data_IF_692385366665
#
_entry.id   IF_692385366665
#
_cell.length_a   1.000
_cell.length_b   1.000
_cell.length_c   1.000
_cell.angle_alpha   90.00
_cell.angle_beta   90.00
_cell.angle_gamma   90.00
#
_symmetry.space_group_name_H-M   'P 1'
#
loop_
_entity.id
_entity.type
_entity.pdbx_description
1 polymer ?
#
# COMPACT_ATOMS: atom_id res chain seq x y z
N UNK A 1 8.04 -53.81 52.68
CA UNK A 1 6.60 -53.13 52.30
C UNK A 1 7.56 -51.30 51.94
N UNK A 2 8.13 -50.72 52.80
CA UNK A 2 8.49 -49.47 52.45
C UNK A 2 9.33 -49.40 50.76
N UNK A 3 9.82 -50.42 51.03
CA UNK A 3 10.82 -50.16 49.33
C UNK A 3 9.72 -50.00 48.11
N UNK A 4 8.31 -50.69 48.35
CA UNK A 4 7.39 -50.40 47.41
C UNK A 4 6.78 -49.17 47.00
N UNK A 5 6.74 -48.40 48.16
CA UNK A 5 6.40 -46.95 48.49
C UNK A 5 7.07 -46.23 47.93
N UNK A 6 8.46 -45.71 48.30
CA UNK A 6 8.93 -45.52 47.28
C UNK A 6 9.17 -45.23 45.96
N UNK A 7 8.84 -46.74 45.61
CA UNK A 7 9.22 -46.60 44.03
C UNK A 7 7.57 -46.13 43.06
N UNK A 8 7.00 -46.21 43.96
CA UNK A 8 5.24 -45.77 43.61
C UNK A 8 5.51 -44.10 43.43
N UNK A 9 5.98 -43.35 44.83
CA UNK A 9 5.95 -41.98 44.64
C UNK A 9 6.96 -41.74 43.50
N UNK A 10 7.89 -42.71 43.51
CA UNK A 10 8.85 -42.04 42.01
C UNK A 10 8.19 -42.00 40.76
N UNK A 11 7.75 -42.67 40.77
CA UNK A 11 6.67 -43.15 39.58
C UNK A 11 5.47 -42.05 39.23
N UNK A 12 5.00 -41.45 40.64
CA UNK A 12 3.77 -40.70 40.12
C UNK A 12 5.00 -38.92 40.04
N UNK A 13 6.24 -38.69 40.68
CA UNK A 13 7.09 -37.88 39.97
C UNK A 13 7.23 -37.84 38.77
N UNK A 14 7.46 -38.51 38.20
CA UNK A 14 7.88 -38.96 36.46
C UNK A 14 6.58 -38.94 36.01
N UNK A 15 5.20 -39.15 36.38
CA UNK A 15 4.06 -39.32 35.04
C UNK A 15 3.78 -37.65 35.27
N UNK A 16 3.72 -36.78 36.66
CA UNK A 16 3.78 -35.39 37.14
C UNK A 16 4.56 -34.73 35.87
N UNK A 17 6.47 -34.94 35.90
CA UNK A 17 6.74 -34.47 35.14
C UNK A 17 6.83 -34.13 33.58
N UNK A 18 6.23 -35.98 33.39
CA UNK A 18 6.16 -35.68 31.86
C UNK A 18 4.47 -35.37 31.46
N UNK A 19 3.88 -34.78 32.10
CA UNK A 19 2.15 -34.17 32.08
C UNK A 19 3.08 -33.12 31.26
N UNK A 20 2.91 -32.75 29.69
CA UNK A 20 3.39 -31.70 28.94
C UNK A 20 2.66 -30.42 29.59
N UNK A 21 3.75 -29.34 30.30
CA UNK A 21 3.54 -28.49 30.93
C UNK A 21 2.42 -27.79 29.42
N UNK A 22 1.18 -27.97 29.46
CA UNK A 22 0.39 -27.49 29.32
C UNK A 22 0.04 -25.30 29.74
N UNK A 23 1.10 -24.97 29.36
CA UNK A 23 1.12 -23.38 29.78
C UNK A 23 -0.19 -23.32 30.13
N UNK A 24 -0.49 -23.34 31.40
CA UNK A 24 -1.90 -22.68 31.78
C UNK A 24 -1.81 -21.08 31.19
N UNK A 25 -2.47 -21.09 30.16
CA UNK A 25 -3.10 -19.69 29.63
C UNK A 25 -3.81 -19.11 30.85
N UNK A 26 -2.86 -18.05 31.40
CA UNK A 26 -3.53 -17.36 32.48
C UNK A 26 -4.59 -16.39 31.77
N UNK A 27 -6.31 -17.13 32.48
CA UNK A 27 -7.27 -16.48 31.85
C UNK A 27 -6.70 -14.89 32.02
N UNK A 28 -7.07 -13.77 30.58
CA UNK A 28 -7.16 -12.62 30.53
C UNK A 28 -6.61 -11.63 30.48
N UNK A 29 -5.39 -12.16 29.40
CA UNK A 29 -4.84 -10.76 28.69
C UNK A 29 -5.39 -10.76 26.79
N UNK A 30 -6.10 -10.25 26.37
CA UNK A 30 -6.82 -10.50 25.22
C UNK A 30 -6.05 -9.36 24.29
N UNK A 31 -5.22 -9.60 22.95
CA UNK A 31 -4.89 -8.38 22.04
C UNK A 31 -6.28 -8.58 21.17
N UNK A 32 -6.05 -7.54 20.28
CA UNK A 32 -6.35 -7.95 18.81
C UNK A 32 -5.76 -8.05 18.04
N UNK A 33 -5.88 -8.88 16.82
CA UNK A 33 -5.20 -8.88 15.60
C UNK A 33 -6.30 -8.14 14.38
N UNK A 34 -5.89 -7.64 13.78
CA UNK A 34 -6.93 -6.97 12.59
C UNK A 34 -6.40 -6.84 11.61
N UNK A 35 -6.73 -7.23 10.51
CA UNK A 35 -6.52 -7.75 8.61
C UNK A 35 -7.23 -6.86 8.16
N UNK A 36 -6.66 -6.03 7.40
CA UNK A 36 -7.23 -5.12 6.64
C UNK A 36 -6.58 -5.65 5.20
N UNK A 37 -7.84 -5.54 4.14
CA UNK A 37 -7.15 -6.09 2.59
C UNK A 37 -7.72 -4.73 1.92
N UNK A 38 -7.24 -4.58 0.84
CA UNK A 38 -7.32 -3.71 -0.29
C UNK A 38 -7.26 -4.18 -1.59
N UNK A 39 -8.23 -4.04 -2.31
CA UNK A 39 -8.10 -4.71 -3.50
C UNK A 39 -8.06 -3.40 -4.43
N UNK A 40 -6.86 -3.90 -5.54
CA UNK A 40 -6.45 -3.00 -6.55
C UNK A 40 -6.36 -3.40 -7.75
N UNK A 41 -6.46 -2.65 -9.24
CA UNK A 41 -6.56 -3.07 -10.09
C UNK A 41 -7.81 -3.19 -11.18
N UNK A 42 -8.70 -3.49 -10.41
CA UNK A 42 -10.09 -3.48 -11.00
C UNK A 42 -11.15 -2.40 -11.36
N UNK A 43 -11.51 -2.35 -12.37
CA UNK A 43 -12.57 -1.55 -12.92
C UNK A 43 -13.87 -1.85 -12.54
N UNK A 44 -14.91 -1.45 -11.25
CA UNK A 44 -16.05 -1.93 -11.04
C UNK A 44 -15.53 -2.77 -9.38
N UNK A 45 -16.76 -2.99 -8.91
CA UNK A 45 -16.60 -3.53 -7.22
C UNK A 45 -15.90 -4.86 -7.14
N UNK A 46 -15.25 -4.81 -6.61
CA UNK A 46 -14.79 -6.37 -5.49
C UNK A 46 -15.83 -6.92 -4.36
N UNK A 47 -16.88 -6.19 -4.01
CA UNK A 47 -18.08 -6.49 -3.26
C UNK A 47 -18.43 -8.16 -3.44
N UNK A 48 -17.94 -8.47 -1.81
CA UNK A 48 -18.45 -9.81 -1.79
C UNK A 48 -16.49 -10.90 -1.72
N UNK A 49 -15.84 -10.31 -2.37
CA UNK A 49 -14.63 -10.89 -2.42
C UNK A 49 -13.93 -11.52 -1.51
N UNK A 50 -13.70 -12.72 -0.99
CA UNK A 50 -13.05 -13.16 0.08
C UNK A 50 -11.56 -13.72 -0.33
N UNK A 51 -10.85 -12.94 1.21
CA UNK A 51 -9.59 -13.75 1.37
C UNK A 51 -9.50 -14.47 2.44
N UNK A 52 -8.90 -15.40 2.44
CA UNK A 52 -8.24 -16.22 3.53
C UNK A 52 -6.75 -15.59 4.32
N UNK A 53 -6.72 -15.71 5.50
CA UNK A 53 -5.25 -16.11 6.30
C UNK A 53 -5.37 -16.99 7.35
N UNK A 54 -3.88 -17.22 6.95
CA UNK A 54 -3.55 -18.26 7.78
C UNK A 54 -2.97 -17.30 9.34
N UNK A 55 -3.06 -17.40 10.69
CA UNK A 55 -2.38 -16.23 11.56
C UNK A 55 -1.57 -17.21 12.39
N UNK A 56 -0.43 -16.49 12.18
CA UNK A 56 1.29 -17.53 12.64
C UNK A 56 1.54 -16.95 13.97
N UNK A 57 2.04 -17.36 15.01
CA UNK A 57 2.57 -17.31 16.14
C UNK A 57 3.80 -17.44 16.47
N UNK A 58 4.86 -16.81 16.93
CA UNK A 58 6.82 -17.19 16.99
C UNK A 58 6.30 -17.92 18.12
N UNK A 59 7.10 -18.70 17.85
CA UNK A 59 7.42 -19.81 18.99
C UNK A 59 8.51 -19.45 20.69
N UNK A 60 9.14 -18.45 19.95
CA UNK A 60 9.88 -17.60 20.72
C UNK A 60 10.33 -16.17 19.87
N UNK A 61 10.39 -15.04 20.59
CA UNK A 61 10.76 -13.78 20.47
C UNK A 61 11.88 -13.65 19.35
N UNK A 62 12.95 -14.69 19.69
CA UNK A 62 14.48 -14.49 19.37
C UNK A 62 14.18 -15.24 18.12
N UNK A 63 13.77 -16.25 17.79
CA UNK A 63 13.63 -17.11 16.01
C UNK A 63 12.49 -16.37 15.37
N UNK A 64 13.13 -16.98 14.18
CA UNK A 64 12.27 -16.95 13.21
C UNK A 64 11.11 -17.81 12.89
N UNK A 65 10.95 -18.32 14.49
CA UNK A 65 9.96 -19.78 14.11
C UNK A 65 8.47 -19.65 14.47
N UNK A 66 8.02 -19.89 13.44
CA UNK A 66 6.60 -19.57 13.73
C UNK A 66 5.52 -20.63 13.23
N UNK A 67 4.34 -21.09 14.31
CA UNK A 67 3.18 -21.77 14.06
C UNK A 67 1.94 -21.44 13.33
N UNK A 68 1.15 -22.00 12.82
CA UNK A 68 -0.08 -21.77 12.90
C UNK A 68 -0.99 -21.76 14.12
N UNK A 69 -1.75 -20.63 14.42
CA UNK A 69 -2.57 -20.94 15.87
C UNK A 69 -3.75 -20.02 14.93
N UNK A 70 -4.13 -20.29 14.20
CA UNK A 70 -5.36 -19.36 13.35
C UNK A 70 -5.42 -19.45 11.81
N UNK A 71 -7.28 -18.99 11.50
CA UNK A 71 -7.27 -18.88 10.49
C UNK A 71 -8.53 -18.06 10.08
N UNK A 72 -8.42 -16.70 9.45
CA UNK A 72 -9.47 -15.75 9.19
C UNK A 72 -10.08 -15.08 7.92
N UNK A 73 -10.70 -15.22 7.50
CA UNK A 73 -11.62 -14.91 6.06
C UNK A 73 -11.96 -13.49 6.14
N UNK A 74 -11.20 -12.52 5.26
CA UNK A 74 -11.65 -10.66 5.21
C UNK A 74 -12.87 -11.00 3.96
N UNK A 75 -13.68 -10.82 3.72
CA UNK A 75 -14.83 -10.08 2.92
C UNK A 75 -15.07 -8.46 2.80
N UNK A 76 -14.65 -8.50 1.41
CA UNK A 76 -14.09 -7.40 1.09
C UNK A 76 -15.90 -6.03 0.48
N UNK A 77 -16.00 -5.05 0.99
CA UNK A 77 -16.67 -4.58 0.81
C UNK A 77 -16.79 -3.67 -0.88
N UNK A 78 -17.85 -2.75 -0.88
CA UNK A 78 -18.17 -2.02 -2.17
C UNK A 78 -17.48 -0.83 -2.51
N UNK A 79 -16.33 -0.44 -1.41
CA UNK A 79 -14.87 0.28 -1.52
C UNK A 79 -13.43 -0.11 -2.05
N UNK A 80 -13.93 -1.82 -2.12
CA UNK A 80 -12.72 -2.40 -2.34
C UNK A 80 -11.36 -2.56 -1.55
N UNK A 81 -12.69 -2.87 -0.01
CA UNK A 81 -11.28 -2.81 1.37
C UNK A 81 -12.50 -3.55 2.09
N UNK A 82 -11.94 -3.97 2.98
CA UNK A 82 -12.13 -5.24 3.83
C UNK A 82 -11.31 -5.89 5.45
N UNK A 83 -12.57 -5.63 6.05
CA UNK A 83 -11.09 -5.63 7.21
C UNK A 83 -11.90 -7.32 8.40
N UNK A 84 -10.97 -7.93 9.09
CA UNK A 84 -11.45 -9.00 9.92
C UNK A 84 -10.60 -8.15 11.55
N UNK A 85 -11.44 -9.23 12.50
CA UNK A 85 -10.51 -8.83 13.32
C UNK A 85 -10.75 -10.25 14.58
N UNK A 86 -9.68 -10.70 14.81
CA UNK A 86 -9.18 -11.73 15.27
C UNK A 86 -8.77 -11.82 17.08
N UNK A 87 -9.54 -11.81 18.03
CA UNK A 87 -8.78 -12.21 19.71
C UNK A 87 -7.63 -13.03 19.57
N UNK A 88 -6.37 -12.55 19.73
CA UNK A 88 -5.11 -13.19 20.25
C UNK A 88 -4.79 -12.97 21.13
N UNK A 89 -3.84 -14.21 22.14
CA UNK A 89 -3.17 -13.76 23.20
C UNK A 89 -1.98 -13.39 22.86
N UNK A 90 -0.87 -12.18 23.99
CA UNK A 90 -0.16 -11.59 23.54
C UNK A 90 1.10 -11.98 23.16
N UNK A 91 1.78 -11.69 21.87
CA UNK A 91 3.07 -12.34 21.62
C UNK A 91 3.35 -11.37 20.10
N UNK A 92 4.26 -12.41 19.55
CA UNK A 92 4.47 -12.10 18.05
C UNK A 92 3.83 -12.40 16.86
N UNK A 93 3.31 -12.06 15.96
CA UNK A 93 2.76 -12.67 15.09
C UNK A 93 3.14 -11.98 13.10
N UNK A 94 2.59 -13.14 12.59
CA UNK A 94 2.74 -12.49 11.03
C UNK A 94 1.33 -13.18 10.89
N UNK A 95 1.32 -12.80 9.26
CA UNK A 95 -0.13 -13.20 8.34
C UNK A 95 0.40 -13.28 6.96
N UNK A 96 -0.11 -14.27 6.25
CA UNK A 96 -0.23 -15.19 5.10
C UNK A 96 -1.22 -15.77 4.80
N UNK A 97 -1.59 -14.67 3.35
CA UNK A 97 -2.64 -15.14 2.59
C UNK A 97 -2.78 -16.40 1.88
N UNK A 98 -3.80 -16.94 1.86
CA UNK A 98 -3.92 -18.18 0.79
C UNK A 98 -3.67 -17.74 -0.85
N UNK A 99 -2.69 -18.56 -1.45
CA UNK A 99 -2.94 -17.71 -2.81
C UNK A 99 -2.52 -18.80 -3.76
N UNK A 100 -2.93 -18.54 -5.55
CA UNK A 100 -3.50 -17.58 -5.65
C UNK A 100 -4.75 -16.79 -5.21
N UNK A 101 -5.21 -15.49 -4.98
CA UNK A 101 -6.46 -15.35 -4.62
C UNK A 101 -7.66 -15.38 -5.61
N UNK A 102 -9.10 -16.01 -5.74
CA UNK A 102 -10.11 -16.40 -6.94
C UNK A 102 -10.22 -15.29 -7.68
N UNK A 103 -10.59 -15.08 -8.92
CA UNK A 103 -11.25 -14.08 -10.31
C UNK A 103 -12.01 -13.87 -9.53
N UNK A 104 -12.14 -12.32 -9.49
CA UNK A 104 -13.20 -11.66 -9.53
C UNK A 104 -13.90 -10.61 -11.28
N UNK A 105 -14.92 -11.33 -11.45
CA UNK A 105 -15.43 -10.92 -12.53
C UNK A 105 -14.70 -11.54 -14.12
N UNK A 106 -14.28 -10.60 -14.21
CA UNK A 106 -13.44 -10.78 -15.67
C UNK A 106 -12.04 -10.50 -14.96
N UNK A 107 -11.63 -10.34 -14.08
CA UNK A 107 -10.15 -10.02 -13.41
C UNK A 107 -9.33 -11.46 -12.83
N UNK A 108 -8.08 -11.75 -13.08
CA UNK A 108 -7.58 -12.29 -12.77
C UNK A 108 -6.58 -11.89 -10.95
N UNK A 109 -6.24 -12.66 -10.14
CA UNK A 109 -5.45 -12.49 -9.64
C UNK A 109 -3.83 -12.59 -10.22
N UNK A 110 -2.98 -10.97 -9.77
CA UNK A 110 -1.99 -11.12 -10.59
C UNK A 110 -0.94 -10.92 -9.39
N UNK A 111 -0.82 -9.98 -8.29
CA UNK A 111 -0.12 -9.91 -6.76
C UNK A 111 -0.54 -9.77 -6.27
N UNK A 112 0.23 -10.30 -4.41
CA UNK A 112 -0.40 -9.50 -3.84
C UNK A 112 0.88 -8.78 -2.65
N UNK A 113 0.72 -8.13 -1.63
CA UNK A 113 1.91 -7.30 -1.19
C UNK A 113 1.32 -7.05 0.52
N UNK A 114 2.19 -7.05 1.26
CA UNK A 114 1.90 -6.81 2.87
C UNK A 114 2.80 -5.58 3.41
N UNK A 115 2.11 -5.06 3.86
CA UNK A 115 3.20 -4.13 4.57
C UNK A 115 3.87 -4.70 5.51
N UNK A 116 5.09 -4.37 5.16
CA UNK A 116 6.47 -4.71 5.61
C UNK A 116 7.40 -6.30 5.34
N UNK A 117 6.20 -6.95 4.06
CA UNK A 117 6.85 -8.24 3.67
C UNK A 117 6.42 -8.40 2.23
N UNK A 118 7.03 -9.64 1.80
CA UNK A 118 6.76 -9.68 0.01
C UNK A 118 5.75 -11.55 0.54
N UNK A 119 5.90 -12.35 0.75
CA UNK A 119 5.16 -13.42 0.74
C UNK A 119 4.09 -13.42 2.17
N UNK A 120 4.81 -12.84 2.92
CA UNK A 120 3.76 -13.14 3.66
C UNK A 120 4.44 -11.30 4.78
N UNK A 121 3.37 -11.10 5.75
CA UNK A 121 3.68 -9.93 6.54
C UNK A 121 5.06 -9.82 7.30
N UNK A 122 5.58 -8.65 7.39
CA UNK A 122 6.18 -8.59 8.87
C UNK A 122 5.45 -8.43 10.14
N UNK A 123 6.81 -9.29 10.79
CA UNK A 123 6.15 -9.31 12.00
C UNK A 123 5.83 -8.14 12.75
N UNK A 124 4.99 -8.03 13.76
CA UNK A 124 4.49 -7.58 14.78
C UNK A 124 4.15 -8.17 15.84
N UNK A 125 4.18 -7.33 17.09
CA UNK A 125 4.40 -8.03 18.62
C UNK A 125 3.14 -7.24 19.29
N UNK A 126 2.28 -7.47 19.76
CA UNK A 126 1.06 -7.10 20.45
C UNK A 126 0.89 -7.38 22.08
N UNK A 127 1.53 -6.66 22.94
CA UNK A 127 1.23 -6.88 24.51
C UNK A 127 0.41 -6.32 25.63
N UNK A 128 -0.81 -6.62 26.37
CA UNK A 128 -1.33 -5.76 27.22
C UNK A 128 -2.82 -6.12 26.39
N UNK A 129 -3.60 -6.34 27.66
CA UNK A 129 -5.07 -5.87 27.42
C UNK A 129 -5.80 -4.99 26.62
N UNK A 130 -6.34 -5.30 25.49
CA UNK A 130 -7.26 -4.65 25.24
C UNK A 130 -6.30 -4.06 23.55
N UNK A 131 -4.77 -4.35 23.79
CA UNK A 131 -3.96 -3.66 22.80
C UNK A 131 -4.57 -4.53 21.03
N UNK A 132 -4.28 -3.65 20.23
CA UNK A 132 -4.14 -4.25 18.80
C UNK A 132 -2.85 -3.99 18.11
N UNK A 133 -3.12 -4.93 17.10
CA UNK A 133 -1.85 -4.99 15.70
C UNK A 133 -2.77 -4.66 14.36
N UNK A 134 -2.44 -3.87 13.16
CA UNK A 134 -3.29 -3.91 11.90
C UNK A 134 -1.86 -4.70 11.14
N UNK A 135 -2.46 -5.33 10.33
CA UNK A 135 -1.49 -5.90 9.01
C UNK A 135 -2.37 -5.33 7.73
N UNK A 136 -1.63 -4.98 6.68
CA UNK A 136 -2.24 -4.67 5.67
C UNK A 136 -2.11 -5.10 4.69
N UNK A 137 -2.88 -5.31 3.64
CA UNK A 137 -2.76 -6.49 2.41
C UNK A 137 -2.85 -5.62 1.33
N UNK A 138 -2.56 -5.75 -0.01
CA UNK A 138 -3.22 -5.32 -0.83
C UNK A 138 -2.79 -6.65 -1.81
N UNK A 139 -4.30 -6.42 -2.58
CA UNK A 139 -4.37 -7.70 -3.69
C UNK A 139 -4.51 -6.78 -4.94
N UNK A 140 -3.70 -7.57 -6.02
CA UNK A 140 -3.82 -6.42 -7.09
C UNK A 140 -4.08 -7.60 -8.36
N UNK A 141 -5.10 -6.75 -8.90
CA UNK A 141 -6.00 -7.65 -10.04
C UNK A 141 -5.62 -7.40 -11.42
N UNK A 142 -5.68 -8.04 -12.50
CA UNK A 142 -5.57 -7.38 -13.81
C UNK A 142 -6.72 -8.10 -14.67
N UNK A 143 -6.99 -7.76 -16.62
CA UNK A 143 -8.26 -8.23 -16.84
C UNK A 143 -7.37 -9.54 -17.32
N UNK A 144 -8.03 -10.35 -17.36
CA UNK A 144 -7.96 -11.40 -18.13
C UNK A 144 -7.29 -11.84 -19.43
N UNK A 145 -8.05 -11.17 -20.29
CA UNK A 145 -6.92 -10.65 -21.46
C UNK A 145 -6.88 -9.44 -21.70
N UNK A 146 -6.13 -8.84 -20.91
CA UNK A 146 -6.16 -7.23 -20.85
C UNK A 146 -4.84 -6.54 -22.01
N UNK A 147 -5.11 -5.41 -22.30
CA UNK A 147 -4.32 -5.23 -23.60
C UNK A 147 -3.24 -4.40 -22.55
N UNK A 148 -1.74 -4.68 -22.50
CA UNK A 148 -0.98 -4.43 -21.48
C UNK A 148 -0.74 -2.36 -22.20
N UNK A 149 -0.49 -1.74 -21.13
CA UNK A 149 0.02 -0.06 -20.85
C UNK A 149 0.90 -0.17 -20.45
N UNK A 150 2.27 -0.05 -20.92
CA UNK A 150 3.67 -0.26 -21.10
C UNK A 150 4.17 0.82 -21.00
N UNK A 151 3.49 2.16 -21.21
CA UNK A 151 4.18 3.50 -20.86
C UNK A 151 3.23 4.79 -20.64
N UNK A 152 3.38 5.50 -20.31
CA UNK A 152 2.92 7.09 -19.78
C UNK A 152 3.60 8.10 -20.02
N UNK A 153 3.99 8.26 -21.21
CA UNK A 153 4.73 9.89 -21.29
C UNK A 153 2.92 10.93 -20.95
N UNK A 154 3.43 11.78 -20.06
CA UNK A 154 2.60 12.74 -19.82
C UNK A 154 3.26 13.75 -20.02
N UNK A 155 2.32 15.18 -20.65
CA UNK A 155 2.99 16.83 -20.52
C UNK A 155 2.08 17.51 -19.88
N UNK A 156 2.76 18.11 -19.30
CA UNK A 156 2.32 19.73 -18.95
C UNK A 156 2.85 20.53 -18.86
N UNK A 157 1.77 21.34 -19.91
CA UNK A 157 2.27 22.65 -20.18
C UNK A 157 1.20 23.69 -19.50
N UNK A 158 1.98 25.27 -20.27
CA UNK A 158 1.14 26.14 -19.39
C UNK A 158 2.21 26.56 -18.13
N UNK A 159 3.10 25.58 -17.30
CA UNK A 159 3.29 25.60 -16.52
C UNK A 159 5.16 26.72 -16.41
N UNK A 160 4.77 27.72 -16.30
CA UNK A 160 5.92 29.17 -16.03
C UNK A 160 5.66 29.92 -15.20
N UNK A 161 6.70 30.94 -14.17
CA UNK A 161 6.64 31.85 -13.82
C UNK A 161 5.91 33.24 -14.83
N UNK A 162 5.34 33.62 -13.52
CA UNK A 162 3.97 34.62 -13.97
C UNK A 162 2.72 34.34 -14.50
N UNK A 163 3.21 33.11 -15.29
CA UNK A 163 1.78 32.34 -15.77
C UNK A 163 0.47 31.95 -14.94
N UNK A 164 -0.74 32.27 -15.19
CA UNK A 164 -2.00 31.46 -14.37
C UNK A 164 -2.06 30.04 -14.01
N UNK A 165 -2.32 30.02 -12.74
CA UNK A 165 -2.44 28.32 -12.32
C UNK A 165 -3.53 27.86 -13.41
N UNK A 166 -4.74 27.94 -13.52
CA UNK A 166 -6.09 27.83 -14.80
C UNK A 166 -4.98 27.48 -16.22
N UNK A 167 -3.87 28.48 -16.47
CA UNK A 167 -3.50 28.10 -17.89
C UNK A 167 -2.62 26.76 -18.04
N UNK A 168 -2.44 26.36 -16.77
CA UNK A 168 -2.15 25.28 -16.80
C UNK A 168 -3.00 23.35 -17.32
N UNK A 169 -2.16 22.87 -18.50
CA UNK A 169 -2.71 21.81 -18.98
C UNK A 169 -1.81 20.54 -18.94
N UNK A 170 -2.83 19.33 -18.96
CA UNK A 170 -2.25 17.85 -19.43
C UNK A 170 -2.83 17.25 -19.86
N UNK A 171 -1.53 16.64 -20.51
CA UNK A 171 -2.02 15.98 -22.13
C UNK A 171 -0.99 14.52 -21.78
N UNK A 172 -1.80 13.00 -22.79
CA UNK A 172 -1.17 12.45 -23.09
C UNK A 172 -1.29 11.64 -24.10
N UNK A 173 0.30 10.95 -24.71
CA UNK A 173 -0.80 10.52 -26.52
C UNK A 173 -0.73 8.95 -26.40
N UNK A 174 -1.02 8.18 -24.54
CA UNK A 174 -0.77 6.86 -24.62
C UNK A 174 -3.11 6.89 -24.59
N UNK A 175 -3.49 6.79 -25.79
CA UNK A 175 -5.08 6.46 -26.01
C UNK A 175 -5.52 5.56 -24.71
N UNK A 176 -4.72 4.87 -23.73
CA UNK A 176 -5.31 3.58 -23.37
C UNK A 176 -5.45 4.02 -22.06
N UNK A 177 -5.41 5.46 -21.61
CA UNK A 177 -6.20 6.02 -20.38
C UNK A 177 -6.80 6.74 -20.81
N UNK A 178 -7.70 7.38 -19.47
CA UNK A 178 -8.83 8.02 -19.54
C UNK A 178 -8.48 9.91 -19.91
N UNK A 179 -9.25 10.47 -20.28
CA UNK A 179 -8.89 12.18 -20.11
C UNK A 179 -8.34 12.74 -18.62
N UNK A 180 -7.39 12.94 -18.43
CA UNK A 180 -6.58 12.98 -17.53
C UNK A 180 -7.37 14.31 -16.56
N UNK A 181 -7.64 14.49 -15.64
CA UNK A 181 -7.69 15.61 -14.31
C UNK A 181 -6.41 15.94 -13.59
N UNK A 182 -6.18 17.12 -13.06
CA UNK A 182 -5.44 17.21 -12.45
C UNK A 182 -5.44 18.31 -11.40
N UNK A 183 -4.49 18.72 -9.90
CA UNK A 183 -4.32 19.24 -9.12
C UNK A 183 -2.94 19.94 -9.18
N UNK A 184 -2.74 21.33 -9.17
CA UNK A 184 -1.04 22.17 -8.86
C UNK A 184 -1.07 21.76 -7.37
N UNK A 185 -0.14 21.22 -6.65
CA UNK A 185 0.13 22.09 -5.14
C UNK A 185 1.16 22.58 -5.34
N UNK A 186 1.39 23.35 -4.50
CA UNK A 186 2.48 24.13 -3.62
C UNK A 186 3.18 24.13 -2.44
N UNK A 187 4.29 23.51 -2.56
CA UNK A 187 5.13 23.32 -1.09
C UNK A 187 5.11 24.39 0.08
N UNK A 188 4.71 23.71 0.93
CA UNK A 188 4.22 24.92 2.16
C UNK A 188 5.37 24.52 3.08
N UNK A 189 6.15 25.02 3.18
CA UNK A 189 7.83 25.09 3.77
C UNK A 189 7.75 25.15 5.38
N UNK A 190 6.84 25.70 6.45
CA UNK A 190 6.45 25.89 7.43
C UNK A 190 5.26 24.21 7.68
N UNK A 191 4.88 23.93 7.06
CA UNK A 191 3.68 22.55 6.83
C UNK A 191 4.47 21.19 6.80
N UNK A 192 5.37 21.88 5.87
CA UNK A 192 6.26 20.20 5.31
C UNK A 192 5.04 19.39 4.53
N UNK A 193 4.84 20.00 3.71
CA UNK A 193 3.23 19.25 2.90
C UNK A 193 3.27 19.98 1.85
N UNK A 194 2.45 19.50 0.86
CA UNK A 194 1.68 20.17 -0.14
C UNK A 194 0.51 20.22 -0.20
N UNK A 195 0.17 22.12 -0.35
CA UNK A 195 -1.21 22.33 -0.50
C UNK A 195 -1.67 22.67 -1.90
N UNK A 196 -3.52 22.44 -2.04
CA UNK A 196 -3.51 22.61 -3.38
C UNK A 196 -3.57 24.06 -3.58
N UNK A 197 -2.77 24.10 -5.04
CA UNK A 197 -2.99 25.58 -5.44
C UNK A 197 -3.81 25.73 -6.54
N UNK A 198 -5.43 26.53 -6.74
CA UNK A 198 -6.76 26.40 -7.43
C UNK A 198 -6.51 27.40 -7.93
N UNK A 199 -5.98 28.50 -7.51
CA UNK A 199 -5.59 29.75 -8.30
C UNK A 199 -4.38 30.90 -8.29
N UNK A 200 -3.81 31.71 -8.77
CA UNK A 200 -2.85 32.67 -8.62
C UNK A 200 -1.78 32.32 -9.82
N UNK A 201 -0.97 32.54 -9.52
CA UNK A 201 0.30 32.62 -10.63
C UNK A 201 1.37 31.52 -10.15
N UNK A 202 2.05 31.40 -10.94
CA UNK A 202 3.15 30.69 -10.65
C UNK A 202 4.23 31.42 -9.83
N UNK A 203 5.00 31.78 -9.35
CA UNK A 203 6.36 32.33 -8.48
C UNK A 203 7.15 31.43 -8.77
N UNK A 204 8.46 32.14 -9.45
CA UNK A 204 9.82 32.16 -9.67
C UNK A 204 10.55 31.77 -8.03
N UNK A 205 10.98 31.24 -8.28
CA UNK A 205 12.34 29.68 -6.60
C UNK A 205 11.07 29.27 -5.46
N UNK A 206 9.69 29.17 -6.26
CA UNK A 206 8.93 28.46 -5.56
C UNK A 206 9.01 26.75 -6.28
N UNK A 207 8.28 25.56 -5.01
CA UNK A 207 8.21 24.44 -5.08
C UNK A 207 7.09 23.78 -5.82
N UNK A 208 6.60 23.44 -6.61
CA UNK A 208 5.53 23.07 -7.20
C UNK A 208 5.88 21.66 -7.44
N UNK A 209 4.58 20.82 -6.97
CA UNK A 209 3.96 19.35 -8.23
C UNK A 209 2.82 19.33 -8.52
N UNK A 210 2.45 18.39 -9.38
CA UNK A 210 1.45 17.87 -10.06
C UNK A 210 0.66 16.52 -9.67
N UNK A 211 -0.34 17.00 -9.14
CA UNK A 211 -1.17 15.35 -9.06
C UNK A 211 -1.90 14.87 -9.71
N UNK A 212 -2.09 13.99 -10.72
CA UNK A 212 -2.73 13.72 -11.74
C UNK A 212 -3.55 12.43 -12.25
N UNK A 213 -4.83 12.45 -12.22
CA UNK A 213 -5.60 11.58 -12.29
C UNK A 213 -6.49 10.86 -13.68
N UNK A 214 -5.88 10.15 -13.59
CA UNK A 214 -6.53 9.23 -15.02
C UNK A 214 -7.79 7.86 -14.59
N UNK A 215 -8.95 8.36 -15.48
CA UNK A 215 -9.37 7.19 -15.23
C UNK A 215 -8.90 5.69 -16.29
N UNK A 216 -9.32 4.91 -15.65
CA UNK A 216 -8.55 3.34 -16.55
C UNK A 216 -10.19 3.00 -17.93
N UNK A 217 -9.43 2.80 -18.55
CA UNK A 217 -10.46 2.22 -20.33
C UNK A 217 -10.57 0.98 -19.70
N UNK A 218 -11.76 0.25 -20.08
CA UNK A 218 -11.80 -1.04 -19.88
C UNK A 218 -10.99 -2.55 -20.44
N UNK A 219 -10.72 -3.33 -20.16
CA UNK A 219 -9.67 -3.99 -20.78
C UNK A 219 -8.20 -3.93 -21.42
N UNK A 220 -7.44 -2.79 -20.58
CA UNK A 220 -6.61 -2.25 -20.45
C UNK A 220 -5.74 -2.94 -19.46
N UNK A 221 -4.36 -3.59 -19.40
CA UNK A 221 -3.75 -4.10 -18.00
C UNK A 221 -2.81 -2.47 -17.73
N UNK A 222 -3.09 -2.36 -16.73
CA UNK A 222 -1.96 -0.96 -16.46
C UNK A 222 -0.69 -1.86 -15.50
N UNK A 223 -0.94 -3.00 -14.67
CA UNK A 223 0.08 -3.99 -14.02
C UNK A 223 1.34 -3.68 -14.03
N UNK A 224 2.32 -3.09 -14.87
CA UNK A 224 3.09 -3.62 -15.58
C UNK A 224 3.62 -1.77 -16.00
N UNK A 225 2.51 -0.77 -15.44
CA UNK A 225 3.05 0.66 -15.28
C UNK A 225 3.52 1.28 -13.86
N UNK A 226 5.11 1.20 -14.08
CA UNK A 226 5.55 1.54 -12.70
C UNK A 226 6.22 2.75 -12.73
N UNK A 227 6.76 3.88 -11.58
CA UNK A 227 7.59 4.68 -12.12
C UNK A 227 8.54 5.15 -12.96
N UNK A 228 9.07 4.20 -13.36
CA UNK A 228 10.12 4.30 -14.61
C UNK A 228 9.15 4.37 -15.56
N UNK A 229 8.64 3.74 -15.94
CA UNK A 229 7.51 3.86 -17.62
C UNK A 229 6.46 4.95 -16.97
N UNK A 230 6.47 5.79 -16.57
CA UNK A 230 5.63 6.97 -16.19
C UNK A 230 6.45 8.22 -16.05
N UNK A 231 6.04 9.26 -17.10
CA UNK A 231 7.05 10.33 -17.51
C UNK A 231 5.71 11.85 -17.53
N UNK A 232 6.29 12.95 -16.45
CA UNK A 232 6.12 13.88 -16.82
C UNK A 232 7.04 15.09 -17.44
N UNK A 233 6.45 15.48 -18.60
CA UNK A 233 7.94 16.20 -19.39
C UNK A 233 9.19 15.65 -19.74
N UNK A 234 9.27 14.05 -19.84
CA UNK A 234 10.26 13.04 -19.66
C UNK A 234 11.21 12.96 -18.73
N UNK A 235 10.74 13.67 -17.24
CA UNK A 235 11.18 13.22 -15.86
C UNK A 235 9.98 12.07 -15.34
N UNK A 236 10.85 11.17 -14.14
CA UNK A 236 9.82 9.83 -13.84
C UNK A 236 9.13 10.62 -12.89
N UNK A 237 8.07 9.74 -12.57
CA UNK A 237 6.89 10.25 -12.05
C UNK A 237 6.62 8.88 -10.82
N UNK A 238 5.79 9.31 -9.54
CA UNK A 238 5.45 8.32 -8.74
C UNK A 238 4.17 7.92 -8.83
N UNK A 239 3.62 6.44 -9.08
CA UNK A 239 2.67 5.82 -9.50
C UNK A 239 1.52 5.57 -8.80
N UNK A 240 0.40 6.04 -7.89
CA UNK A 240 -0.24 5.47 -6.95
C UNK A 240 -1.66 4.98 -7.94
N UNK A 241 -2.13 3.75 -7.22
CA UNK A 241 -3.90 3.43 -7.61
C UNK A 241 -4.77 3.62 -6.79
N UNK A 242 -5.65 4.12 -7.13
CA UNK A 242 -6.75 3.95 -6.22
C UNK A 242 -7.66 2.96 -6.26
N UNK A 243 -7.47 1.77 -5.11
CA UNK A 243 -8.50 0.71 -5.39
C UNK A 243 -9.96 0.87 -4.98
N UNK A 244 -10.76 1.92 -4.71
CA UNK A 244 -12.21 1.99 -4.41
C UNK A 244 -12.55 2.05 -6.36
N UNK A 245 -11.86 3.02 -7.08
CA UNK A 245 -12.51 3.73 -8.42
C UNK A 245 -11.59 3.20 -9.30
N UNK A 246 -10.47 2.08 -8.74
CA UNK A 246 -9.73 1.56 -10.57
C UNK A 246 -8.68 3.20 -10.59
N UNK A 247 -9.11 4.34 -10.55
CA UNK A 247 -8.43 5.26 -10.83
C UNK A 247 -6.96 5.26 -10.67
N UNK A 248 -5.93 5.50 -11.60
CA UNK A 248 -4.51 6.02 -11.44
C UNK A 248 -4.18 7.14 -10.67
N UNK A 249 -3.40 7.29 -10.54
CA UNK A 249 -2.70 9.14 -9.54
C UNK A 249 -1.43 8.56 -10.12
N UNK A 250 -0.70 9.66 -10.61
CA UNK A 250 0.50 9.99 -10.41
C UNK A 250 0.86 11.64 -10.12
N UNK A 251 2.18 11.71 -9.48
CA UNK A 251 2.51 12.50 -8.18
C UNK A 251 3.97 12.68 -9.24
N UNK A 252 4.47 14.13 -9.51
CA UNK A 252 5.24 14.82 -9.56
C UNK A 252 5.62 16.46 -9.51
N UNK A 253 6.93 16.19 -8.57
CA UNK A 253 7.15 17.68 -8.61
C UNK A 253 7.90 17.94 -9.54
N UNK A 254 7.64 19.67 -9.70
CA UNK A 254 7.72 20.50 -11.23
C UNK A 254 9.06 21.16 -10.95
N UNK A 255 9.64 21.00 -11.94
CA UNK A 255 11.11 21.81 -11.73
C UNK A 255 11.04 23.28 -10.87
N UNK A 256 12.18 23.90 -10.01
CA UNK A 256 11.65 24.92 -9.99
C UNK A 256 12.02 25.81 -11.16
N UNK A 257 11.06 27.11 -11.34
CA UNK A 257 10.83 28.13 -12.00
C UNK A 257 12.02 29.08 -11.67
N UNK A 258 12.92 29.56 -12.97
CA UNK A 258 13.50 30.87 -12.56
C UNK A 258 13.31 31.71 -13.21
N UNK A 259 13.78 33.17 -12.78
CA UNK A 259 13.01 34.11 -13.45
C UNK A 259 14.11 34.16 -14.50
N UNK A 260 13.86 34.00 -15.81
CA UNK A 260 14.15 34.65 -16.79
C UNK A 260 14.79 36.29 -17.00
N UNK A 261 15.31 36.81 -16.50
CA UNK A 261 16.29 38.17 -16.39
C UNK A 261 16.53 38.42 -17.97
N UNK A 262 15.50 39.06 -18.61
CA UNK A 262 15.69 39.70 -20.05
C UNK A 262 16.63 40.86 -19.82
N UNK A 263 18.35 40.31 -21.10
CA UNK A 263 19.04 41.31 -21.18
C UNK A 263 18.60 42.36 -22.08
N UNK A 264 18.56 43.60 -21.98
CA UNK A 264 17.60 44.41 -22.39
C UNK A 264 18.71 44.88 -23.11
N UNK A 265 19.87 45.20 -22.99
CA UNK A 265 20.88 45.99 -23.64
C UNK A 265 22.53 45.37 -23.10
N UNK A 266 23.24 45.20 -23.93
CA UNK A 266 24.48 45.19 -24.04
C UNK A 266 25.32 46.01 -24.57
N UNK A 267 25.91 46.87 -23.77
CA UNK A 267 26.74 48.27 -24.62
C UNK A 267 29.02 47.70 -24.11
N UNK A 268 28.40 47.33 -25.57
CA UNK A 268 30.01 46.96 -25.87
C UNK A 268 30.69 48.47 -25.93
N UNK A 269 31.43 48.40 -24.80
CA UNK A 269 32.36 49.97 -25.12
C UNK A 269 33.72 48.87 -25.78
N UNK A 270 34.06 49.46 -27.40
CA UNK A 270 35.50 49.03 -27.83
C UNK A 270 36.44 50.37 -27.01
N UNK A 271 37.48 49.74 -27.12
CA UNK A 271 38.86 50.69 -26.52
C UNK A 271 39.00 51.61 -27.46
#
# INVERSE_FOLDING_TARGET
>A
MKKQWLSMILALCMVLCLAPATARAEEGETCELKITVEVNGLIGSAEGAEFTFQIKKAINEVTAQYYECGTTTVTVGADGKGTSTVSVAPGKYIVKQDVPGKPIGEYVWYSISYTGGNNESGPQSVYGNGNSIEFKVYNTYKPANGTAVTALPITVTGYKAGAKVADAAVTTTEPKVGTPSFKIKQYNDTAVSWDDLTSGTFQADTKYAIEIFFGRVTGCDYTGLTGDKVTVNGEKASVFENPSTGDMRVFHELEVLKVVKKVDHIEITTP
#
